data_IF_154422549818
#
_entry.id   IF_154422549818
#
_cell.length_a   1.000
_cell.length_b   1.000
_cell.length_c   1.000
_cell.angle_alpha   90.00
_cell.angle_beta   90.00
_cell.angle_gamma   90.00
#
_symmetry.space_group_name_H-M   'P 1'
#
loop_
_entity.id
_entity.type
_entity.pdbx_description
1 polymer ?
#
# COMPACT_ATOMS: atom_id res chain seq x y z
N UNK A 1 -2.43 -1.45 -10.48
CA UNK A 1 -2.16 -0.23 -9.75
C UNK A 1 -0.41 -0.58 -9.31
N UNK A 2 0.27 0.17 -9.38
CA UNK A 2 1.10 0.25 -9.04
C UNK A 2 1.46 1.35 -7.44
N UNK A 3 2.36 1.06 -6.64
CA UNK A 3 2.21 2.03 -5.25
C UNK A 3 2.77 3.49 -5.65
N UNK A 4 2.95 3.63 -6.66
CA UNK A 4 3.69 5.24 -7.32
C UNK A 4 2.30 5.96 -7.47
N UNK A 5 1.29 5.49 -8.39
CA UNK A 5 0.25 5.55 -8.57
C UNK A 5 -0.58 6.20 -7.19
N UNK A 6 -0.81 5.08 -6.14
CA UNK A 6 -1.30 5.48 -4.88
C UNK A 6 -0.94 6.46 -4.28
N UNK A 7 0.34 6.26 -4.38
CA UNK A 7 1.21 7.39 -3.42
C UNK A 7 0.48 9.07 -3.91
N UNK A 8 0.43 8.65 -5.44
CA UNK A 8 0.14 10.17 -6.52
C UNK A 8 -1.20 10.40 -5.66
N UNK A 9 -2.75 9.65 -5.95
CA UNK A 9 -3.23 9.53 -5.25
C UNK A 9 -3.42 10.08 -3.39
N UNK A 10 -2.88 9.67 -3.09
CA UNK A 10 -2.83 10.26 -1.54
C UNK A 10 -2.44 11.90 -1.94
N UNK A 11 -1.93 12.26 -2.59
CA UNK A 11 -0.79 13.65 -2.37
C UNK A 11 -3.02 14.19 -2.68
N UNK A 12 -2.89 14.13 -3.87
CA UNK A 12 -3.99 14.56 -4.71
C UNK A 12 -5.24 14.89 -3.57
N UNK A 13 -5.27 14.03 -3.33
CA UNK A 13 -6.57 13.81 -2.33
C UNK A 13 -6.47 14.49 -0.75
N UNK A 14 -4.99 14.60 -0.46
CA UNK A 14 -5.01 14.85 0.71
C UNK A 14 -4.92 13.67 2.04
N UNK A 15 -4.62 12.54 1.72
CA UNK A 15 -5.09 11.53 2.44
C UNK A 15 -3.60 11.70 3.49
N UNK A 16 -3.95 11.64 4.82
CA UNK A 16 -2.65 11.42 5.60
C UNK A 16 -2.08 9.88 5.65
N UNK A 17 -2.78 8.76 5.19
CA UNK A 17 -2.55 7.77 5.48
C UNK A 17 -2.98 6.55 4.32
N UNK A 18 -2.45 5.51 4.02
CA UNK A 18 -2.85 4.12 3.24
C UNK A 18 -2.78 3.33 3.45
N UNK A 19 -3.82 2.29 3.34
CA UNK A 19 -3.87 0.70 4.26
C UNK A 19 -3.93 0.12 2.37
N UNK A 20 -2.90 -0.69 2.88
CA UNK A 20 -2.84 -2.15 2.19
C UNK A 20 -3.23 -3.27 2.62
N UNK A 21 -3.88 -3.99 2.14
CA UNK A 21 -4.28 -5.33 3.00
C UNK A 21 -5.06 -6.25 2.35
N UNK A 22 -4.72 -7.54 2.41
CA UNK A 22 -4.84 -8.78 1.43
C UNK A 22 -6.57 -9.00 1.89
N UNK A 23 -7.38 -9.01 0.62
CA UNK A 23 -8.75 -9.38 0.52
C UNK A 23 -9.61 -7.96 0.75
N UNK A 24 -8.94 -6.73 0.85
CA UNK A 24 -8.93 -5.49 0.90
C UNK A 24 -8.83 -4.69 -0.66
N UNK A 25 -9.67 -3.89 -0.92
CA UNK A 25 -9.02 -2.55 -2.47
C UNK A 25 -8.33 -1.63 -1.17
N UNK A 26 -7.32 -0.78 -1.91
CA UNK A 26 -6.68 0.81 -1.67
C UNK A 26 -7.73 1.41 -0.35
N UNK A 27 -7.44 1.55 0.91
CA UNK A 27 -7.94 2.18 1.63
C UNK A 27 -7.21 3.56 1.88
N UNK A 28 -8.22 4.96 1.65
CA UNK A 28 -7.35 6.16 1.82
C UNK A 28 -7.74 6.77 3.38
N UNK A 29 -6.74 7.19 4.16
CA UNK A 29 -7.50 7.92 5.54
C UNK A 29 -7.80 9.92 4.81
N UNK A 30 -8.95 9.80 4.97
CA UNK A 30 -8.82 11.41 4.05
C UNK A 30 -9.51 11.89 5.66
N UNK A 31 -8.82 13.07 5.86
CA UNK A 31 -9.47 13.81 7.26
C UNK A 31 -9.79 12.92 8.45
N UNK A 32 -9.41 11.76 8.69
CA UNK A 32 -9.34 10.95 9.97
C UNK A 32 -10.70 9.85 9.46
N UNK A 33 -10.92 9.63 8.08
CA UNK A 33 -12.13 8.97 7.87
C UNK A 33 -11.18 7.65 6.73
N UNK A 34 -12.17 6.80 6.67
CA UNK A 34 -11.18 5.93 5.50
C UNK A 34 -12.05 5.45 4.47
N UNK A 35 -11.60 5.74 3.49
CA UNK A 35 -12.16 5.80 1.98
C UNK A 35 -11.58 4.90 1.03
N UNK A 36 -12.33 3.69 0.66
CA UNK A 36 -12.02 2.42 -0.02
C UNK A 36 -11.87 3.37 -1.62
N UNK A 37 -11.14 2.81 -2.13
CA UNK A 37 -11.08 2.92 -3.72
C UNK A 37 -11.75 1.98 -4.13
N UNK A 38 -12.80 1.88 -5.15
CA UNK A 38 -13.45 1.14 -6.21
C UNK A 38 -12.25 0.29 -6.78
N UNK A 39 -11.87 -0.45 -6.28
CA UNK A 39 -10.77 -1.67 -7.49
C UNK A 39 -11.29 -2.90 -6.85
N UNK A 40 -9.85 -3.71 -7.56
CA UNK A 40 -10.28 -5.43 -6.74
C UNK A 40 -9.93 -5.73 -5.84
N UNK A 41 -9.79 -6.29 -4.88
CA UNK A 41 -9.59 -6.63 -3.30
C UNK A 41 -7.71 -7.15 -3.63
N UNK A 42 -7.21 -6.53 -3.53
CA UNK A 42 -5.48 -7.24 -2.89
C UNK A 42 -5.21 -8.59 -3.26
N UNK A 43 -4.71 -9.44 -3.68
CA UNK A 43 -3.88 -10.92 -3.80
C UNK A 43 -2.77 -10.45 -2.88
N UNK A 44 -2.38 -11.56 -1.79
CA UNK A 44 -0.96 -11.51 -1.53
C UNK A 44 0.36 -11.61 -2.03
N UNK A 45 -0.09 -11.92 -3.30
CA UNK A 45 1.46 -11.66 -4.23
C UNK A 45 1.56 -10.54 -4.80
N UNK A 46 -0.32 -9.54 -4.72
CA UNK A 46 0.08 -8.23 -5.30
C UNK A 46 0.55 -7.25 -4.07
N UNK A 47 0.47 -7.66 -3.17
CA UNK A 47 1.03 -6.84 -1.99
C UNK A 47 2.42 -7.11 -1.71
N UNK A 48 3.02 -8.58 -1.77
CA UNK A 48 4.41 -8.91 -2.05
C UNK A 48 5.17 -8.13 -2.72
N UNK A 49 4.84 -8.05 -4.35
CA UNK A 49 5.39 -7.66 -5.43
C UNK A 49 5.39 -6.05 -4.95
N UNK A 50 4.15 -5.95 -4.07
CA UNK A 50 4.25 -3.93 -3.97
C UNK A 50 6.05 -3.78 -2.80
N UNK A 51 5.50 -4.34 -1.84
CA UNK A 51 6.06 -4.39 -0.73
C UNK A 51 8.06 -4.63 -1.04
N UNK A 52 7.96 -5.09 -2.18
CA UNK A 52 9.24 -5.76 -2.92
C UNK A 52 9.63 -4.76 -4.26
N UNK A 53 8.58 -3.65 -4.31
CA UNK A 53 8.79 -1.93 -5.10
C UNK A 53 9.45 -1.54 -4.43
N UNK A 54 9.14 -1.12 -3.20
CA UNK A 54 9.31 0.00 -2.36
C UNK A 54 10.61 -0.29 -1.57
N UNK A 55 10.79 -1.62 -0.76
CA UNK A 55 11.82 -1.71 0.16
C UNK A 55 13.23 -1.74 -1.35
N UNK A 56 13.69 -1.12 -1.17
CA UNK A 56 15.06 -0.22 -2.19
C UNK A 56 16.12 -0.89 -1.64
N UNK A 57 16.39 -1.10 -0.45
CA UNK A 57 17.83 -1.81 0.08
C UNK A 57 17.58 -2.93 0.76
N UNK A 58 18.75 -3.91 0.36
CA UNK A 58 18.43 -5.05 1.42
C UNK A 58 18.26 -5.77 2.18
N UNK A 59 18.54 -4.28 3.42
CA UNK A 59 18.87 -4.76 4.69
C UNK A 59 17.38 -4.55 5.26
N UNK A 60 16.17 -3.98 4.42
CA UNK A 60 14.83 -3.61 4.85
C UNK A 60 13.89 -4.80 4.23
N UNK A 61 14.34 -5.25 3.00
CA UNK A 61 14.40 -6.77 2.77
C UNK A 61 14.53 -7.71 3.96
N UNK A 62 15.38 -8.03 4.32
CA UNK A 62 15.77 -8.98 5.47
C UNK A 62 15.22 -8.75 6.58
N UNK A 63 15.04 -7.38 7.11
CA UNK A 63 14.43 -6.65 8.40
C UNK A 63 13.32 -7.19 8.04
N UNK A 64 12.21 -7.43 7.02
CA UNK A 64 11.05 -7.27 6.63
C UNK A 64 10.90 -9.03 6.98
N UNK A 65 11.85 -9.73 5.99
CA UNK A 65 11.64 -11.30 6.28
C UNK A 65 11.94 -11.86 7.66
N UNK A 66 13.02 -11.27 8.21
CA UNK A 66 13.45 -12.02 9.46
C UNK A 66 12.29 -11.53 10.66
N UNK A 67 11.36 -10.55 10.56
CA UNK A 67 9.85 -10.01 11.68
C UNK A 67 8.68 -10.75 11.35
N UNK A 68 8.79 -11.72 9.74
CA UNK A 68 7.64 -12.70 9.50
C UNK A 68 7.20 -13.61 10.95
#
# INVERSE_FOLDING_TARGET
MNIRDLLKVMVERGASDIYLTVGLPPIFRIDGVNHAVKAEPFKNEDLEAQANSIMLREKQRREFEDTL
#
